data_IF_992815981689
#
_entry.id   IF_992815981689
#
_cell.length_a   1.000
_cell.length_b   1.000
_cell.length_c   1.000
_cell.angle_alpha   90.00
_cell.angle_beta   90.00
_cell.angle_gamma   90.00
#
_symmetry.space_group_name_H-M   'P 1'
#
loop_
_entity.id
_entity.type
_entity.pdbx_description
1 polymer ?
#
# COMPACT_ATOMS: atom_id res chain seq x y z
N UNK A 1 4.35 -30.52 29.83
CA UNK A 1 4.47 -30.26 28.61
C UNK A 1 3.63 -29.75 27.86
N UNK A 2 3.15 -28.13 27.87
CA UNK A 2 2.11 -27.73 27.05
C UNK A 2 1.87 -27.62 25.43
N UNK A 3 1.25 -27.26 24.47
CA UNK A 3 1.34 -27.42 23.17
C UNK A 3 2.01 -26.24 22.84
N UNK A 4 2.66 -25.91 21.78
CA UNK A 4 3.33 -24.89 20.84
C UNK A 4 1.88 -24.59 20.41
N UNK A 5 0.55 -23.43 20.82
CA UNK A 5 -0.20 -23.00 19.64
C UNK A 5 1.05 -22.04 18.83
N UNK A 6 1.25 -22.21 17.85
CA UNK A 6 1.86 -21.88 16.41
C UNK A 6 0.30 -20.78 15.76
N UNK A 7 0.12 -19.96 16.49
CA UNK A 7 -0.42 -18.92 16.10
C UNK A 7 0.65 -18.11 15.62
N UNK A 8 0.51 -18.61 13.93
CA UNK A 8 1.15 -17.59 13.39
C UNK A 8 0.39 -16.29 13.27
N UNK A 9 0.39 -15.34 13.94
CA UNK A 9 0.04 -14.11 14.33
C UNK A 9 -0.40 -13.08 12.96
N UNK A 10 -1.39 -13.79 11.94
CA UNK A 10 -1.26 -13.00 10.86
C UNK A 10 -1.40 -11.62 11.49
N UNK A 11 -0.63 -10.27 10.94
CA UNK A 11 -0.93 -9.02 11.67
C UNK A 11 -1.87 -8.40 11.01
N UNK A 12 -2.67 -7.99 12.00
CA UNK A 12 -3.64 -7.12 11.76
C UNK A 12 -3.41 -5.78 11.25
N UNK A 13 -3.08 -5.63 10.25
CA UNK A 13 -2.81 -4.38 9.75
C UNK A 13 -3.95 -3.63 10.12
N UNK A 14 -5.10 -3.55 10.12
CA UNK A 14 -6.00 -2.49 10.30
C UNK A 14 -6.56 -1.80 11.81
N UNK A 15 -6.47 -2.88 11.85
CA UNK A 15 -5.65 -2.40 13.91
C UNK A 15 -4.39 -1.60 14.34
N UNK A 16 -3.53 -1.56 13.23
CA UNK A 16 -2.29 -1.11 13.62
C UNK A 16 -2.40 0.43 13.23
N UNK A 17 -1.72 1.18 14.29
CA UNK A 17 -1.55 2.50 14.32
C UNK A 17 -0.70 3.13 13.19
N UNK A 18 -1.66 4.47 12.14
CA UNK A 18 -0.70 4.74 10.91
C UNK A 18 0.67 5.24 11.64
N UNK A 19 1.86 5.30 11.35
CA UNK A 19 3.21 5.17 11.52
C UNK A 19 3.80 6.50 10.67
N UNK A 20 2.98 6.49 9.06
CA UNK A 20 3.19 7.40 7.93
C UNK A 20 3.02 8.64 8.16
N UNK A 21 3.33 9.23 6.83
CA UNK A 21 2.29 10.50 6.35
C UNK A 21 0.61 10.00 6.46
N UNK A 22 0.09 10.80 6.55
CA UNK A 22 -1.53 10.61 7.15
C UNK A 22 -2.16 10.19 4.66
N UNK A 23 -2.91 9.24 5.16
CA UNK A 23 -3.56 8.82 3.56
C UNK A 23 -4.15 10.32 2.81
N UNK A 24 -5.07 10.54 3.86
CA UNK A 24 -5.77 11.87 3.15
C UNK A 24 -5.63 13.57 3.38
N UNK A 25 -5.58 14.31 2.52
CA UNK A 25 -4.88 15.81 3.20
C UNK A 25 -6.42 16.68 3.22
N UNK A 26 -7.73 15.71 2.81
CA UNK A 26 -8.79 16.32 3.17
C UNK A 26 -9.30 17.63 4.04
N UNK A 27 -8.24 17.19 5.32
CA UNK A 27 -8.42 18.34 6.37
C UNK A 27 -9.52 17.46 7.18
N UNK A 28 -9.87 16.19 7.15
CA UNK A 28 -10.42 14.92 8.06
C UNK A 28 -9.62 14.09 8.02
N UNK A 29 -10.13 13.77 9.49
CA UNK A 29 -9.37 12.04 9.82
C UNK A 29 -9.97 10.92 9.26
N UNK A 30 -9.71 10.58 8.20
CA UNK A 30 -9.75 9.98 7.03
C UNK A 30 -9.42 8.70 7.71
N UNK A 31 -9.11 7.05 8.34
CA UNK A 31 -8.38 6.39 8.01
C UNK A 31 -8.96 5.65 7.28
N UNK A 32 -8.22 5.15 6.22
CA UNK A 32 -8.07 3.92 5.42
C UNK A 32 -8.24 2.96 6.02
N UNK A 33 -9.84 2.25 5.44
CA UNK A 33 -10.51 0.92 5.85
C UNK A 33 -10.31 -0.07 4.42
N UNK A 34 -9.96 -1.44 4.69
CA UNK A 34 -10.24 -2.66 3.97
C UNK A 34 -11.42 -2.42 2.77
N UNK A 35 -12.61 -2.01 3.30
CA UNK A 35 -13.31 -1.96 2.51
C UNK A 35 -13.31 -0.63 1.49
N UNK A 36 -12.54 0.44 2.18
CA UNK A 36 -12.43 1.46 1.00
C UNK A 36 -11.01 1.01 -0.08
N UNK A 37 -10.28 -0.40 0.30
CA UNK A 37 -9.36 -0.31 -1.05
C UNK A 37 -9.78 -1.60 -1.71
N UNK A 38 -11.05 -2.45 -0.91
CA UNK A 38 -11.41 -3.10 -1.77
C UNK A 38 -12.64 -2.65 -3.15
N UNK A 39 -13.33 -1.67 -2.73
CA UNK A 39 -13.99 -1.11 -3.38
C UNK A 39 -12.98 0.14 -4.75
N UNK A 40 -11.76 0.36 -4.12
CA UNK A 40 -11.00 0.91 -5.34
C UNK A 40 -10.05 -0.34 -6.46
N UNK A 41 -10.30 -1.50 -5.46
CA UNK A 41 -9.52 -2.52 -6.31
C UNK A 41 -10.95 -2.73 -7.66
N UNK A 42 -12.53 -2.39 -7.17
CA UNK A 42 -13.36 -3.11 -8.04
C UNK A 42 -13.46 -1.93 -9.14
N UNK A 43 -13.62 -0.77 -8.45
CA UNK A 43 -13.80 1.03 -9.31
C UNK A 43 -12.50 0.59 -10.75
N UNK A 44 -11.40 0.05 -10.27
CA UNK A 44 -10.63 0.06 -11.46
C UNK A 44 -10.03 -1.30 -12.39
N UNK A 45 -11.11 -1.91 -11.87
CA UNK A 45 -11.65 -3.40 -12.92
C UNK A 45 -10.81 -4.42 -12.70
N UNK A 46 -10.22 -4.58 -11.48
CA UNK A 46 -9.63 -5.27 -10.80
C UNK A 46 -10.22 -6.51 -10.49
N UNK A 47 -9.53 -8.09 -10.93
CA UNK A 47 -11.02 -9.25 -10.51
C UNK A 47 -10.20 -9.45 -8.90
N UNK A 48 -11.38 -9.51 -8.14
CA UNK A 48 -11.37 -10.10 -6.89
C UNK A 48 -11.04 -11.95 -6.67
N UNK A 49 -11.86 -12.21 -7.72
CA UNK A 49 -12.01 -13.66 -7.98
C UNK A 49 -10.31 -14.31 -8.00
N UNK A 50 -9.48 -13.75 -8.28
CA UNK A 50 -7.92 -13.65 -8.93
C UNK A 50 -7.42 -13.45 -8.12
N UNK A 51 -5.67 -14.02 -7.81
CA UNK A 51 -4.69 -13.66 -7.58
C UNK A 51 -3.91 -12.43 -8.16
N UNK A 52 -3.83 -11.19 -7.70
CA UNK A 52 -3.28 -10.12 -7.86
C UNK A 52 -1.92 -10.21 -8.40
N UNK A 53 -1.59 -9.94 -9.81
CA UNK A 53 -0.09 -9.65 -9.75
C UNK A 53 0.17 -8.47 -9.23
N UNK A 54 2.03 -8.83 -8.90
CA UNK A 54 2.72 -7.52 -8.22
C UNK A 54 2.50 -5.92 -9.11
N UNK A 55 2.36 -6.25 -10.51
CA UNK A 55 2.30 -5.06 -10.86
C UNK A 55 0.47 -4.59 -10.86
N UNK A 56 -0.75 -5.04 -10.51
CA UNK A 56 -2.00 -5.11 -10.39
C UNK A 56 -1.82 -4.41 -8.97
N UNK A 57 -0.82 -4.94 -7.83
CA UNK A 57 -1.03 -4.60 -6.39
C UNK A 57 -0.40 -3.36 -6.54
N UNK A 58 0.83 -2.88 -7.41
CA UNK A 58 1.34 -1.45 -7.52
C UNK A 58 -0.07 -0.28 -8.07
N UNK A 59 -0.53 -0.85 -8.73
CA UNK A 59 -1.49 -0.11 -9.53
C UNK A 59 -2.92 0.16 -8.57
N UNK A 60 -3.12 -0.90 -7.75
CA UNK A 60 -4.36 -0.55 -6.76
C UNK A 60 -3.44 0.43 -5.85
N UNK A 61 -2.23 0.27 -5.33
CA UNK A 61 -1.62 1.22 -3.83
C UNK A 61 -1.62 2.68 -4.84
N UNK A 62 -1.39 2.87 -6.08
CA UNK A 62 -1.16 3.96 -6.27
C UNK A 62 -2.67 4.66 -6.72
N UNK A 63 -3.32 4.19 -7.48
CA UNK A 63 -4.88 4.66 -6.95
C UNK A 63 -5.77 4.94 -5.79
N UNK A 64 -5.26 3.99 -5.20
CA UNK A 64 -5.93 4.30 -3.41
C UNK A 64 -4.91 5.73 -2.84
N UNK A 65 -4.09 5.87 -3.24
CA UNK A 65 -3.25 7.13 -3.06
C UNK A 65 -3.15 8.34 -4.29
N UNK A 66 -4.51 8.41 -4.88
CA UNK A 66 -4.57 8.82 -5.83
C UNK A 66 -3.29 9.26 -6.65
N UNK A 67 -2.09 8.27 -6.92
CA UNK A 67 -0.88 9.08 -7.50
C UNK A 67 -0.57 8.83 -9.19
N UNK A 68 -0.52 9.74 -9.91
CA UNK A 68 -0.81 9.61 -11.15
C UNK A 68 0.81 9.00 -11.75
N UNK A 69 1.71 8.79 -11.00
CA UNK A 69 2.99 8.18 -11.06
C UNK A 69 3.54 7.46 -9.91
N UNK A 70 4.79 6.87 -9.66
CA UNK A 70 4.93 6.17 -8.65
C UNK A 70 6.77 5.66 -8.42
N UNK A 71 7.42 7.05 -7.57
CA UNK A 71 8.81 7.22 -7.35
C UNK A 71 9.60 5.81 -7.34
N UNK A 72 10.84 5.54 -7.11
CA UNK A 72 11.04 4.29 -6.45
C UNK A 72 11.44 3.89 -5.84
N UNK A 73 11.31 4.47 -4.53
CA UNK A 73 10.94 4.45 -2.89
C UNK A 73 8.99 4.27 -2.76
N UNK A 74 8.46 4.20 -3.63
CA UNK A 74 7.02 3.78 -3.72
C UNK A 74 7.20 2.45 -3.49
N UNK A 75 7.91 1.75 -4.88
CA UNK A 75 8.27 0.56 -5.29
C UNK A 75 8.68 -0.79 -4.37
N UNK A 76 9.70 0.69 -3.19
CA UNK A 76 10.98 -0.61 -2.66
C UNK A 76 10.05 -0.79 -0.75
N UNK A 77 8.87 0.51 -1.46
CA UNK A 77 8.23 0.23 0.58
C UNK A 77 6.98 -0.89 0.17
N UNK A 78 6.26 -0.75 -0.97
CA UNK A 78 5.24 -1.92 -1.21
C UNK A 78 5.84 -3.83 -0.95
N UNK A 79 7.10 -3.28 -2.02
CA UNK A 79 8.16 -4.83 -1.77
C UNK A 79 7.98 -5.00 -0.53
N UNK A 80 8.62 -3.63 0.93
CA UNK A 80 9.28 -4.47 2.17
C UNK A 80 7.49 -4.46 2.40
N UNK A 81 6.01 -4.29 2.45
CA UNK A 81 5.24 -4.03 2.80
C UNK A 81 4.69 -6.12 2.31
N UNK A 82 4.79 -6.16 1.43
CA UNK A 82 5.08 -7.10 0.55
C UNK A 82 6.04 -8.65 1.66
N UNK A 83 6.90 -7.94 1.98
CA UNK A 83 7.91 -9.09 2.68
C UNK A 83 7.60 -9.19 3.68
N UNK A 84 6.33 -8.16 4.48
CA UNK A 84 6.13 -7.95 5.98
C UNK A 84 4.95 -8.55 6.02
N UNK A 85 3.85 -8.75 4.90
CA UNK A 85 2.30 -9.68 5.33
C UNK A 85 2.48 -11.07 4.41
N UNK A 86 3.14 -11.16 3.43
CA UNK A 86 3.50 -12.33 2.22
C UNK A 86 4.63 -13.22 2.96
N UNK A 87 5.31 -12.43 3.41
CA UNK A 87 6.78 -13.29 3.84
C UNK A 87 7.90 -12.83 2.68
N UNK A 88 7.50 -12.67 1.48
CA UNK A 88 8.33 -12.38 0.70
C UNK A 88 7.16 -11.51 -0.70
N UNK A 89 8.85 -11.18 -1.91
CA UNK A 89 8.33 -10.64 -2.93
C UNK A 89 8.19 -11.57 -4.22
N UNK A 90 6.54 -11.73 -4.45
CA UNK A 90 5.45 -12.65 -5.40
C UNK A 90 5.27 -12.37 -7.05
N UNK A 91 5.15 -12.70 -7.77
CA UNK A 91 4.70 -12.62 -8.76
C UNK A 91 2.96 -12.13 -8.59
N UNK A 92 2.28 -13.04 -7.68
CA UNK A 92 0.95 -13.30 -7.39
C UNK A 92 0.40 -12.95 -5.53
N UNK A 93 -0.51 -12.23 -5.17
CA UNK A 93 -0.81 -12.61 -4.43
C UNK A 93 -1.87 -12.38 -3.94
N UNK A 94 -2.83 -13.43 -3.08
CA UNK A 94 -3.73 -13.89 -3.18
C UNK A 94 -4.85 -12.22 -2.08
N UNK A 95 -6.01 -12.45 -2.93
CA UNK A 95 -6.80 -10.61 -2.38
C UNK A 95 -6.56 -10.52 -1.27
N UNK A 96 -6.62 -11.04 -0.18
CA UNK A 96 -6.65 -10.68 1.46
C UNK A 96 -5.33 -10.05 1.67
N UNK A 97 -4.37 -10.67 0.98
CA UNK A 97 -2.87 -10.63 1.43
C UNK A 97 -2.84 -9.48 0.65
N UNK A 98 -3.23 -9.29 -0.65
CA UNK A 98 -2.76 -7.75 -1.15
C UNK A 98 -3.60 -6.85 -0.56
N UNK A 99 -5.38 -6.63 -0.09
CA UNK A 99 -5.43 -5.69 0.77
C UNK A 99 -4.26 -5.50 1.90
N UNK A 100 -3.88 -6.45 3.01
CA UNK A 100 -3.18 -6.50 3.84
C UNK A 100 -1.83 -5.66 3.33
N UNK A 101 -1.46 -5.81 2.12
CA UNK A 101 -0.08 -5.59 1.92
C UNK A 101 -0.41 -3.98 1.82
N UNK A 102 -1.38 -3.49 0.77
CA UNK A 102 -1.74 -2.02 0.71
C UNK A 102 -2.12 -1.67 2.26
N UNK A 103 -2.62 -1.89 2.72
CA UNK A 103 -3.12 -1.29 4.06
C UNK A 103 -1.83 -1.12 5.08
N UNK A 104 -0.66 -1.91 4.59
CA UNK A 104 0.41 -2.18 6.24
C UNK A 104 1.71 -0.89 4.69
N UNK A 105 1.50 -0.73 3.88
CA UNK A 105 2.22 0.40 2.89
C UNK A 105 1.39 1.59 3.51
N UNK A 106 0.41 1.82 3.47
CA UNK A 106 -0.57 3.17 3.85
C UNK A 106 -0.05 3.66 4.84
N UNK A 107 -0.69 2.81 5.88
CA UNK A 107 0.15 2.70 7.57
C UNK A 107 1.64 3.13 7.81
N UNK A 108 2.60 2.68 6.81
CA UNK A 108 4.08 2.57 7.24
C UNK A 108 4.76 3.89 5.84
N UNK A 109 4.01 4.16 5.26
CA UNK A 109 4.46 4.75 3.58
C UNK A 109 4.36 6.73 4.10
N UNK A 110 6.12 6.72 4.36
CA UNK A 110 6.72 7.87 4.77
C UNK A 110 6.63 9.27 3.38
N UNK A 111 6.38 8.74 2.00
CA UNK A 111 6.12 9.64 0.88
C UNK A 111 7.29 9.48 0.74
N UNK A 112 7.65 9.97 -1.04
CA UNK A 112 8.53 9.96 -1.34
C UNK A 112 9.41 11.17 -0.59
N UNK A 113 11.07 11.04 -0.75
CA UNK A 113 12.23 11.84 -0.44
C UNK A 113 11.67 13.19 -1.50
N UNK A 114 11.57 14.25 -0.71
CA UNK A 114 11.81 15.45 -1.53
C UNK A 114 12.82 15.79 -2.75
N UNK A 115 14.07 15.18 -2.41
CA UNK A 115 14.79 15.03 -3.38
C UNK A 115 15.07 14.37 -4.66
N UNK A 116 14.06 13.46 -4.84
CA UNK A 116 13.54 12.79 -5.51
C UNK A 116 12.21 13.34 -6.23
N UNK A 117 11.41 14.30 -5.51
CA UNK A 117 10.44 14.82 -6.27
C UNK A 117 10.49 15.87 -6.81
N UNK A 118 11.68 16.37 -7.10
CA UNK A 118 11.98 17.61 -7.94
C UNK A 118 11.72 17.15 -9.29
N UNK A 119 10.48 17.47 -9.73
CA UNK A 119 10.13 17.35 -11.63
C UNK A 119 10.47 18.83 -11.49
N UNK A 120 10.98 19.49 -12.85
CA UNK A 120 11.38 20.49 -13.05
C UNK A 120 10.12 21.29 -13.36
N UNK A 121 9.61 22.66 -11.93
CA UNK A 121 9.32 23.76 -12.48
C UNK A 121 9.12 24.65 -11.80
N UNK A 122 10.30 25.29 -11.81
CA UNK A 122 10.62 26.87 -11.40
C UNK A 122 12.03 27.60 -12.04
N UNK A 123 11.52 27.21 -13.41
CA UNK A 123 12.26 28.47 -14.47
C UNK A 123 11.56 29.56 -14.41
N UNK A 124 11.82 31.01 -13.99
CA UNK A 124 10.55 31.84 -14.79
C UNK A 124 12.06 32.86 -15.35
N UNK A 125 12.31 32.26 -16.35
CA UNK A 125 12.99 33.27 -17.67
C UNK A 125 11.71 34.44 -18.08
N UNK A 126 12.43 35.89 -17.37
CA UNK A 126 12.26 36.94 -18.09
C UNK A 126 12.99 38.15 -16.85
#
# INVERSE_FOLDING_TARGET
>A
MAPANSSSSRLDVWSMPSRGITWCDCGADHELTEEFVFNTLIDIGLNPAHMLTHSELVELTAEVWSYDEVCRFFHLALEESAQRIHGGIDERYPLREALSIVGYFSKTWQGCPEADCTSWDDEPGH
#
